data_IF_982975024536
#
_entry.id   IF_982975024536
#
_cell.length_a   1.000
_cell.length_b   1.000
_cell.length_c   1.000
_cell.angle_alpha   90.00
_cell.angle_beta   90.00
_cell.angle_gamma   90.00
#
_symmetry.space_group_name_H-M   'P 1'
#
loop_
_entity.id
_entity.type
_entity.pdbx_description
1 polymer ?
#
# COMPACT_ATOMS: atom_id res chain seq x y z
N UNK A 1 -25.58 -93.38 41.85
CA UNK A 1 -24.83 -93.59 43.57
C UNK A 1 -23.29 -92.73 43.77
N UNK A 2 -23.55 -91.69 44.56
CA UNK A 2 -22.20 -90.81 44.92
C UNK A 2 -23.17 -89.38 44.10
N UNK A 3 -22.65 -88.09 44.56
CA UNK A 3 -23.07 -87.08 44.54
C UNK A 3 -21.68 -86.61 44.94
N UNK A 4 -20.37 -86.01 43.69
CA UNK A 4 -19.35 -85.57 43.63
C UNK A 4 -19.72 -83.87 43.77
N UNK A 5 -20.06 -83.57 44.70
CA UNK A 5 -19.57 -81.68 44.46
C UNK A 5 -17.80 -81.30 44.06
N UNK A 6 -17.89 -80.19 43.34
CA UNK A 6 -16.82 -79.47 42.99
C UNK A 6 -16.90 -79.28 41.89
N UNK A 7 -17.69 -78.10 41.58
CA UNK A 7 -17.75 -77.17 40.00
C UNK A 7 -17.08 -75.51 40.54
N UNK A 8 -16.72 -74.61 39.64
CA UNK A 8 -16.28 -73.64 39.75
C UNK A 8 -15.25 -73.04 40.62
N UNK A 9 -14.12 -73.15 40.69
CA UNK A 9 -13.05 -72.43 41.14
C UNK A 9 -11.74 -71.71 40.20
N UNK A 10 -12.67 -71.62 39.07
CA UNK A 10 -11.74 -70.48 37.83
C UNK A 10 -12.69 -69.40 37.28
N UNK A 11 -12.11 -68.29 37.06
CA UNK A 11 -12.40 -67.17 36.72
C UNK A 11 -13.33 -66.07 37.09
N UNK A 12 -12.99 -65.27 38.37
CA UNK A 12 -13.22 -63.61 38.60
C UNK A 12 -12.01 -63.34 38.69
N UNK A 13 -11.45 -62.55 37.38
CA UNK A 13 -10.51 -61.71 37.65
C UNK A 13 -11.52 -60.33 37.47
N UNK A 14 -11.59 -59.30 38.35
CA UNK A 14 -11.84 -58.40 38.49
C UNK A 14 -12.00 -57.27 37.21
N UNK A 15 -13.14 -57.32 36.54
CA UNK A 15 -13.35 -56.00 35.44
C UNK A 15 -12.57 -54.56 35.70
N UNK A 16 -11.79 -54.36 35.43
CA UNK A 16 -10.79 -52.91 35.44
C UNK A 16 -11.88 -51.80 35.00
N UNK A 17 -12.57 -51.26 36.06
CA UNK A 17 -13.53 -50.04 35.62
C UNK A 17 -13.00 -49.44 34.53
N UNK A 18 -13.64 -49.24 33.62
CA UNK A 18 -13.70 -48.65 32.16
C UNK A 18 -13.18 -46.90 32.86
N UNK A 19 -11.85 -46.77 32.73
CA UNK A 19 -11.39 -45.56 32.93
C UNK A 19 -12.04 -44.49 31.75
N UNK A 20 -13.08 -43.60 31.61
CA UNK A 20 -13.87 -42.81 31.09
C UNK A 20 -11.86 -41.83 31.16
N UNK A 21 -11.10 -41.89 30.05
CA UNK A 21 -10.22 -40.50 30.06
C UNK A 21 -10.67 -39.18 30.14
N UNK A 22 -10.97 -38.54 31.15
CA UNK A 22 -11.49 -36.95 31.14
C UNK A 22 -10.80 -36.12 30.71
N UNK A 23 -10.48 -35.94 29.04
CA UNK A 23 -9.74 -35.12 28.53
C UNK A 23 -9.60 -33.35 28.77
N UNK A 24 -8.87 -33.13 28.79
CA UNK A 24 -8.57 -31.98 29.85
C UNK A 24 -8.57 -31.04 28.68
N UNK A 25 -9.41 -30.39 28.68
CA UNK A 25 -9.62 -29.10 27.48
C UNK A 25 -9.51 -27.77 28.15
N UNK A 26 -9.42 -26.62 27.35
CA UNK A 26 -8.96 -25.48 27.78
C UNK A 26 -10.09 -25.02 28.56
N UNK A 27 -9.56 -24.20 29.96
CA UNK A 27 -10.96 -23.88 30.95
C UNK A 27 -11.66 -22.89 30.39
N UNK A 28 -11.09 -21.78 29.59
CA UNK A 28 -11.57 -20.53 28.95
C UNK A 28 -10.90 -20.48 27.56
N UNK A 29 -12.26 -20.12 26.80
CA UNK A 29 -12.18 -19.89 25.58
C UNK A 29 -11.56 -18.72 25.13
N UNK A 30 -10.72 -17.80 24.06
CA UNK A 30 -10.66 -16.78 23.39
C UNK A 30 -9.95 -16.83 22.38
N UNK A 31 -10.49 -15.86 21.40
CA UNK A 31 -9.78 -15.89 20.13
C UNK A 31 -8.53 -15.86 20.01
N UNK A 32 -8.10 -16.69 19.25
CA UNK A 32 -6.15 -16.91 18.96
C UNK A 32 -5.49 -15.46 19.06
N UNK A 33 -4.64 -15.19 19.11
CA UNK A 33 -3.37 -14.65 19.16
C UNK A 33 -3.03 -13.75 17.33
N UNK A 34 -3.58 -13.54 16.24
CA UNK A 34 -2.91 -12.91 15.70
C UNK A 34 -3.28 -13.96 14.41
N UNK A 35 -3.62 -13.06 13.15
CA UNK A 35 -3.94 -14.33 12.10
C UNK A 35 -3.17 -15.25 11.40
N UNK A 36 -3.38 -15.98 11.37
CA UNK A 36 -2.40 -17.46 10.05
C UNK A 36 -2.10 -16.44 8.81
N UNK A 37 -3.42 -16.01 8.30
CA UNK A 37 -3.14 -15.51 6.80
C UNK A 37 -2.11 -14.75 6.72
N UNK A 38 -1.31 -14.20 7.61
CA UNK A 38 -0.45 -12.90 7.21
C UNK A 38 1.26 -13.87 7.72
N UNK A 39 1.18 -14.66 8.15
CA UNK A 39 2.62 -15.79 7.57
C UNK A 39 2.82 -16.41 6.33
N UNK A 40 4.62 -16.97 6.05
CA UNK A 40 5.45 -16.14 7.17
C UNK A 40 5.38 -14.41 7.45
N UNK A 41 5.78 -14.46 9.02
CA UNK A 41 5.54 -13.29 9.09
C UNK A 41 7.49 -12.56 9.01
N UNK A 42 7.89 -12.48 7.67
CA UNK A 42 9.33 -12.36 7.52
C UNK A 42 9.37 -11.23 7.12
N UNK A 43 10.75 -10.04 6.97
CA UNK A 43 10.62 -8.98 5.64
C UNK A 43 10.12 -9.01 3.99
N UNK A 44 9.74 -8.30 3.98
CA UNK A 44 9.76 -8.60 2.46
C UNK A 44 10.27 -7.83 1.81
N UNK A 45 10.73 -9.00 0.47
CA UNK A 45 11.57 -9.47 -0.01
C UNK A 45 12.12 -8.03 -1.34
N UNK A 46 11.11 -6.94 -1.55
CA UNK A 46 10.79 -5.84 -2.01
C UNK A 46 10.47 -4.46 -1.44
N UNK A 47 10.95 -3.38 -1.82
CA UNK A 47 10.80 -2.27 -0.79
C UNK A 47 9.29 -1.58 -1.18
N UNK A 48 8.93 -1.88 -2.34
CA UNK A 48 7.67 -1.22 -3.17
C UNK A 48 6.45 -2.59 -2.76
N UNK A 49 5.64 -1.60 -2.89
CA UNK A 49 4.23 -2.49 -2.88
C UNK A 49 4.05 -3.54 -4.62
N UNK A 50 3.94 -4.94 -4.57
CA UNK A 50 3.41 -5.44 -5.27
C UNK A 50 2.16 -5.89 -5.88
N UNK A 51 1.58 -5.25 -6.63
CA UNK A 51 0.28 -5.62 -7.17
C UNK A 51 0.42 -7.02 -7.89
N UNK A 52 -0.73 -8.40 -6.70
CA UNK A 52 0.05 -9.27 -6.75
C UNK A 52 -1.70 -9.66 -7.90
N UNK A 53 -2.60 -8.78 -7.98
CA UNK A 53 -3.80 -9.29 -8.59
C UNK A 53 -4.31 -7.46 -9.09
N UNK A 54 -4.71 -7.47 -10.22
CA UNK A 54 -5.40 -6.41 -10.68
C UNK A 54 -6.39 -6.51 -11.02
N UNK A 55 -7.53 -5.38 -10.94
CA UNK A 55 -8.89 -5.57 -10.87
C UNK A 55 -9.17 -6.43 -11.88
N UNK A 56 -10.63 -6.98 -11.36
CA UNK A 56 -10.77 -7.63 -13.07
C UNK A 56 -11.13 -6.78 -14.24
N UNK A 57 -10.98 -7.78 -15.32
CA UNK A 57 -11.34 -6.87 -16.65
C UNK A 57 -12.49 -6.70 -17.07
N UNK A 58 -13.02 -5.53 -17.93
CA UNK A 58 -14.45 -5.40 -18.11
C UNK A 58 -14.24 -4.95 -19.59
N UNK A 59 -14.58 -5.51 -20.52
CA UNK A 59 -13.96 -5.43 -22.27
C UNK A 59 -14.89 -4.33 -22.18
N UNK A 60 -16.46 -4.18 -21.65
CA UNK A 60 -17.32 -3.23 -22.16
C UNK A 60 -17.03 -1.89 -21.72
N UNK A 61 -16.02 -1.52 -21.09
CA UNK A 61 -15.61 -0.22 -19.74
C UNK A 61 -14.63 0.43 -20.98
N UNK A 62 -14.38 1.48 -21.07
CA UNK A 62 -13.23 2.24 -21.75
C UNK A 62 -11.79 1.77 -21.22
N UNK A 63 -11.10 1.93 -22.40
CA UNK A 63 -9.62 1.84 -21.78
C UNK A 63 -8.97 2.53 -20.75
N UNK A 64 -8.42 1.83 -19.62
CA UNK A 64 -7.74 2.54 -18.75
C UNK A 64 -6.48 2.44 -17.79
N UNK A 65 -6.14 2.80 -16.65
CA UNK A 65 -4.88 2.44 -15.90
C UNK A 65 -5.23 1.98 -15.06
N UNK A 66 -4.83 0.70 -13.61
CA UNK A 66 -5.67 0.34 -12.76
C UNK A 66 -4.83 0.55 -11.57
N UNK A 67 -3.68 1.29 -11.84
CA UNK A 67 -2.68 1.69 -10.66
C UNK A 67 -1.53 3.14 -10.64
N UNK A 68 -1.15 3.27 -9.92
CA UNK A 68 0.08 4.28 -9.57
C UNK A 68 0.36 4.36 -8.18
N UNK A 69 1.92 5.08 -8.68
CA UNK A 69 2.70 4.95 -7.12
C UNK A 69 2.89 6.38 -7.20
N UNK A 70 2.51 6.54 -5.50
CA UNK A 70 2.96 7.93 -4.65
C UNK A 70 4.02 7.37 -4.06
N UNK A 71 4.39 8.51 -3.15
CA UNK A 71 5.00 8.78 -1.87
C UNK A 71 4.22 9.09 -0.68
N UNK A 72 4.23 8.38 0.66
CA UNK A 72 3.44 9.12 1.81
C UNK A 72 4.61 9.97 2.01
N UNK A 73 3.47 11.62 2.21
CA UNK A 73 4.23 12.63 2.60
C UNK A 73 4.11 12.50 4.05
N UNK A 74 3.21 12.93 4.57
CA UNK A 74 2.46 13.01 5.86
C UNK A 74 0.94 12.53 6.28
N UNK A 75 0.81 13.07 7.38
CA UNK A 75 -0.83 12.93 7.75
C UNK A 75 -1.16 14.18 8.64
N UNK A 76 -2.47 14.62 7.85
CA UNK A 76 -3.13 15.78 8.69
C UNK A 76 -4.83 15.28 8.92
N UNK A 77 -5.52 16.34 9.45
CA UNK A 77 -7.04 16.21 9.74
C UNK A 77 -7.88 17.11 8.73
N UNK A 78 -8.64 17.00 8.60
CA UNK A 78 -9.77 17.61 7.83
C UNK A 78 -11.37 17.37 8.88
N UNK A 79 -12.34 18.40 8.13
CA UNK A 79 -13.12 18.65 8.71
C UNK A 79 -14.39 18.69 7.44
N UNK A 80 -15.32 17.72 7.57
CA UNK A 80 -16.49 17.49 6.63
C UNK A 80 -17.79 17.41 6.97
N UNK A 81 -18.68 17.78 6.31
CA UNK A 81 -20.08 17.26 7.01
C UNK A 81 -20.30 15.87 6.33
N UNK A 82 -21.00 14.96 7.19
CA UNK A 82 -21.31 13.55 7.14
C UNK A 82 -22.63 13.36 6.50
N UNK A 83 -22.62 13.27 5.15
CA UNK A 83 -24.23 12.90 4.57
C UNK A 83 -24.17 11.59 4.59
N UNK A 84 -24.30 10.82 5.76
CA UNK A 84 -24.99 8.97 5.70
C UNK A 84 -26.66 9.22 6.22
N UNK A 85 -27.75 8.95 6.03
CA UNK A 85 -28.97 8.91 6.57
C UNK A 85 -28.97 7.69 7.06
N UNK A 86 -29.12 7.68 8.52
CA UNK A 86 -30.02 6.78 9.66
C UNK A 86 -27.96 6.75 10.39
N UNK A 87 -27.33 7.81 10.05
CA UNK A 87 -25.87 7.38 10.68
C UNK A 87 -26.29 8.52 11.55
N UNK A 88 -25.90 8.34 13.45
CA UNK A 88 -25.87 10.05 14.22
C UNK A 88 -25.05 11.29 14.34
N UNK A 89 -24.45 10.93 13.40
CA UNK A 89 -23.38 12.17 12.92
C UNK A 89 -24.18 12.41 11.51
N UNK A 90 -25.57 11.87 10.91
CA UNK A 90 -25.68 12.07 9.73
C UNK A 90 -26.03 14.69 9.52
N UNK A 91 -25.55 14.82 8.63
CA UNK A 91 -25.59 16.30 8.61
C UNK A 91 -24.52 17.07 10.02
N UNK A 92 -23.98 16.30 10.73
CA UNK A 92 -22.99 17.19 11.19
C UNK A 92 -21.23 17.13 10.80
N UNK A 93 -20.87 17.93 11.34
CA UNK A 93 -19.65 18.03 10.51
C UNK A 93 -18.58 16.81 11.46
N UNK A 94 -17.75 15.93 11.08
CA UNK A 94 -16.92 15.61 12.14
C UNK A 94 -15.56 15.34 11.53
N UNK A 95 -14.36 15.46 12.29
CA UNK A 95 -13.25 15.36 12.09
C UNK A 95 -12.43 13.94 11.78
N UNK A 96 -11.86 13.80 10.38
CA UNK A 96 -11.24 12.70 9.62
C UNK A 96 -9.73 13.31 9.52
N UNK A 97 -8.82 11.75 10.22
CA UNK A 97 -7.50 11.91 10.20
C UNK A 97 -7.63 11.56 8.64
N UNK A 98 -6.42 12.06 8.04
CA UNK A 98 -5.98 11.66 6.48
C UNK A 98 -4.76 11.27 6.16
N UNK A 99 -4.08 10.45 5.20
CA UNK A 99 -2.58 10.85 4.53
C UNK A 99 -2.55 11.30 3.61
N UNK A 100 -2.03 12.14 3.48
CA UNK A 100 -1.11 12.78 2.04
C UNK A 100 -0.52 12.07 0.96
N UNK A 101 -0.44 11.53 0.25
CA UNK A 101 0.63 10.80 -0.74
C UNK A 101 0.89 11.49 -1.97
N UNK A 102 2.04 11.88 -1.79
CA UNK A 102 2.09 12.70 -3.15
C UNK A 102 3.33 12.22 -4.16
N UNK A 103 1.74 12.55 -5.72
CA UNK A 103 1.89 11.58 -6.88
C UNK A 103 2.94 12.93 -7.47
N UNK A 104 3.98 12.76 -7.71
CA UNK A 104 4.33 12.84 -9.17
C UNK A 104 3.85 12.25 -10.63
N UNK A 105 3.78 12.59 -11.81
CA UNK A 105 3.29 12.34 -12.66
C UNK A 105 4.24 11.04 -13.04
N UNK A 106 3.75 9.69 -13.29
CA UNK A 106 4.23 8.51 -14.31
C UNK A 106 4.76 8.58 -15.79
N UNK A 107 6.06 8.48 -16.14
CA UNK A 107 6.52 8.28 -17.45
C UNK A 107 6.08 6.95 -17.82
N UNK A 108 5.48 6.34 -18.87
CA UNK A 108 5.16 4.77 -19.39
C UNK A 108 6.34 5.25 -20.51
N UNK A 109 7.57 4.02 -20.64
CA UNK A 109 8.55 3.53 -20.96
C UNK A 109 8.18 2.15 -21.80
N UNK A 110 7.05 1.60 -21.42
CA UNK A 110 6.89 0.20 -22.26
C UNK A 110 5.74 -0.39 -22.17
N UNK A 111 5.64 -1.77 -22.69
CA UNK A 111 4.23 -2.43 -22.69
C UNK A 111 4.71 -3.54 -22.92
N UNK A 112 3.95 -4.38 -22.19
CA UNK A 112 4.26 -6.09 -21.86
C UNK A 112 3.35 -6.96 -22.39
N UNK A 113 3.06 -7.68 -23.32
CA UNK A 113 1.99 -8.68 -23.47
C UNK A 113 2.62 -10.08 -22.50
N UNK A 114 0.81 -9.93 -22.18
CA UNK A 114 1.03 -11.59 -21.31
C UNK A 114 0.09 -12.52 -22.21
N UNK A 115 0.42 -14.07 -22.44
CA UNK A 115 -0.28 -15.09 -22.99
C UNK A 115 -0.52 -16.00 -21.75
N UNK A 116 -1.67 -16.31 -22.03
CA UNK A 116 -2.55 -17.49 -20.94
C UNK A 116 -1.76 -18.48 -21.60
N UNK A 117 -1.16 -19.48 -20.63
CA UNK A 117 -0.70 -20.84 -20.63
C UNK A 117 -1.12 -21.44 -19.81
N UNK A 118 -1.60 -23.37 -19.90
CA UNK A 118 -1.88 -24.18 -18.86
C UNK A 118 -1.42 -24.14 -17.39
N UNK A 119 0.20 -23.40 -17.29
CA UNK A 119 1.08 -23.04 -16.42
C UNK A 119 0.87 -21.39 -15.63
N UNK A 120 0.04 -20.92 -16.13
CA UNK A 120 -0.46 -19.11 -15.92
C UNK A 120 -0.29 -18.25 -16.98
N UNK A 121 -0.14 -16.95 -16.56
CA UNK A 121 0.00 -16.34 -17.28
C UNK A 121 2.22 -16.26 -17.82
N UNK A 122 2.19 -16.12 -18.77
CA UNK A 122 3.61 -15.77 -19.19
C UNK A 122 4.16 -14.60 -19.86
N UNK A 123 4.97 -13.66 -20.01
CA UNK A 123 5.22 -12.88 -20.32
C UNK A 123 5.65 -13.25 -22.05
N UNK A 124 5.32 -12.33 -23.19
CA UNK A 124 5.22 -13.03 -24.15
C UNK A 124 6.77 -12.03 -24.73
N UNK A 125 6.21 -10.73 -24.75
CA UNK A 125 7.40 -9.72 -25.61
C UNK A 125 7.03 -8.70 -24.91
N UNK A 126 8.08 -7.49 -24.33
CA UNK A 126 8.12 -6.18 -23.78
C UNK A 126 8.73 -5.21 -24.85
N UNK A 127 7.82 -4.18 -25.43
CA UNK A 127 8.39 -3.18 -25.97
C UNK A 127 8.65 -2.13 -25.14
N UNK A 128 9.70 -1.40 -25.74
CA UNK A 128 9.93 -0.46 -24.76
C UNK A 128 10.09 1.09 -25.76
N UNK A 129 9.64 2.53 -25.19
CA UNK A 129 9.81 3.59 -25.70
C UNK A 129 10.97 3.88 -26.09
N UNK A 130 11.39 4.78 -27.25
CA UNK A 130 12.82 5.33 -28.03
C UNK A 130 13.52 5.71 -26.84
N UNK A 131 12.99 6.56 -26.02
CA UNK A 131 13.87 7.91 -24.82
C UNK A 131 13.79 7.77 -23.81
N UNK A 132 14.61 6.93 -22.82
CA UNK A 132 14.20 6.48 -21.92
C UNK A 132 15.48 7.69 -20.84
N UNK A 133 14.60 7.82 -19.72
CA UNK A 133 15.11 8.84 -18.94
C UNK A 133 16.36 8.03 -18.25
N UNK A 134 17.24 8.79 -17.55
CA UNK A 134 18.37 8.00 -16.70
C UNK A 134 17.57 7.88 -15.53
N UNK A 135 16.89 8.35 -15.30
CA UNK A 135 16.18 7.52 -13.81
C UNK A 135 15.70 6.21 -14.06
N UNK A 136 15.34 6.11 -14.88
CA UNK A 136 15.16 4.45 -15.01
C UNK A 136 16.20 3.85 -15.35
N UNK A 137 17.23 3.98 -16.19
CA UNK A 137 18.32 3.45 -16.46
C UNK A 137 19.09 3.32 -15.23
N UNK A 138 18.93 4.13 -14.30
CA UNK A 138 19.69 3.65 -12.98
C UNK A 138 19.18 2.60 -12.31
N UNK A 139 17.97 1.93 -12.63
CA UNK A 139 17.26 0.84 -12.13
C UNK A 139 17.77 -0.50 -12.49
N UNK A 140 18.98 -0.11 -13.56
CA UNK A 140 19.73 -1.48 -14.10
C UNK A 140 20.98 -1.61 -13.60
N UNK A 141 21.16 -0.40 -12.50
CA UNK A 141 22.51 -0.41 -11.79
C UNK A 141 22.37 -0.29 -10.59
N UNK A 142 23.60 -0.77 -9.99
CA UNK A 142 24.20 -0.48 -8.81
C UNK A 142 24.88 0.97 -8.24
N UNK A 143 25.42 0.62 -9.28
CA UNK A 143 25.95 2.16 -9.14
C UNK A 143 25.83 3.04 -10.09
N UNK A 144 25.61 3.82 -10.40
CA UNK A 144 25.32 4.88 -11.79
C UNK A 144 26.51 5.29 -12.36
N UNK A 145 27.22 5.96 -11.18
CA UNK A 145 28.44 7.16 -11.65
C UNK A 145 29.80 6.23 -11.75
N UNK A 146 30.25 5.33 -11.71
CA UNK A 146 30.91 3.94 -11.26
C UNK A 146 30.54 3.31 -12.63
N UNK A 147 29.40 3.54 -13.62
CA UNK A 147 29.28 3.01 -14.91
C UNK A 147 29.51 2.95 -16.02
N UNK A 148 29.58 2.81 -17.40
CA UNK A 148 29.46 3.48 -18.38
C UNK A 148 28.53 3.84 -19.37
N UNK A 149 27.22 3.55 -18.50
CA UNK A 149 25.64 3.84 -18.54
C UNK A 149 25.15 3.34 -20.11
N UNK A 150 25.18 2.17 -20.07
CA UNK A 150 25.53 1.47 -21.68
C UNK A 150 23.91 0.96 -21.33
N UNK A 151 23.23 1.13 -20.77
CA UNK A 151 21.25 0.51 -20.75
C UNK A 151 20.94 0.93 -21.72
N UNK A 152 19.65 0.42 -22.52
CA UNK A 152 19.45 0.86 -23.71
C UNK A 152 19.81 0.99 -24.98
N UNK A 153 21.59 1.80 -24.89
CA UNK A 153 22.03 2.13 -26.02
C UNK A 153 21.93 1.38 -27.15
N UNK A 154 22.00 0.01 -27.16
CA UNK A 154 21.61 -0.89 -28.21
C UNK A 154 19.77 -0.75 -29.00
N UNK A 155 18.96 -0.62 -28.15
CA UNK A 155 17.86 -0.77 -28.34
C UNK A 155 17.39 0.91 -29.12
N UNK A 156 17.76 2.15 -28.58
CA UNK A 156 17.95 3.17 -29.26
C UNK A 156 18.33 2.93 -30.66
N UNK A 157 19.83 2.74 -30.75
CA UNK A 157 20.36 3.07 -31.58
C UNK A 157 19.38 1.56 -33.22
N UNK A 158 18.80 0.77 -32.61
CA UNK A 158 18.16 0.00 -33.43
C UNK A 158 16.86 0.72 -33.99
N UNK A 159 16.29 1.01 -32.99
CA UNK A 159 15.25 1.60 -33.35
C UNK A 159 15.53 2.94 -34.06
N UNK A 160 16.51 3.60 -34.05
CA UNK A 160 16.87 4.68 -35.25
C UNK A 160 17.00 4.36 -36.57
N UNK A 161 17.84 3.23 -36.28
CA UNK A 161 18.46 2.34 -38.02
C UNK A 161 17.36 2.02 -38.48
N UNK A 162 16.49 0.90 -38.04
CA UNK A 162 15.44 -0.37 -38.06
C UNK A 162 14.09 0.82 -38.62
N UNK A 163 13.96 1.14 -39.36
CA UNK A 163 12.52 1.61 -39.60
C UNK A 163 11.26 0.80 -38.74
N UNK A 164 10.57 1.38 -37.78
CA UNK A 164 9.64 1.54 -36.94
C UNK A 164 8.56 -0.60 -36.91
N UNK A 165 8.84 -1.11 -38.31
CA UNK A 165 8.43 -2.24 -38.41
C UNK A 165 9.11 -3.22 -37.24
N UNK A 166 9.92 -3.17 -36.68
CA UNK A 166 10.42 -4.29 -35.80
C UNK A 166 9.63 -4.01 -34.21
N UNK A 167 8.70 -2.78 -33.89
CA UNK A 167 8.28 -2.32 -33.16
C UNK A 167 6.73 -2.92 -33.73
N UNK A 168 6.53 -2.39 -34.53
CA UNK A 168 5.09 -2.71 -35.36
C UNK A 168 4.82 -4.06 -35.17
N UNK A 169 5.76 -5.10 -35.52
CA UNK A 169 5.49 -6.47 -35.30
C UNK A 169 5.68 -6.79 -34.10
N UNK A 170 6.41 -6.63 -32.70
CA UNK A 170 6.17 -6.79 -31.85
C UNK A 170 4.48 -6.49 -30.98
N UNK A 171 4.63 -4.97 -31.63
CA UNK A 171 3.01 -4.55 -31.14
C UNK A 171 1.97 -5.74 -31.48
N UNK A 172 2.30 -6.04 -33.10
CA UNK A 172 1.36 -6.71 -33.80
C UNK A 172 1.13 -8.05 -32.97
N UNK A 173 1.93 -9.13 -33.09
CA UNK A 173 2.40 -10.26 -32.13
C UNK A 173 1.92 -10.15 -30.40
N UNK A 174 1.87 -8.49 -29.93
CA UNK A 174 1.37 -8.71 -28.84
C UNK A 174 -0.42 -8.25 -28.48
N UNK A 175 -1.12 -7.84 -30.16
CA UNK A 175 -2.38 -8.16 -30.43
C UNK A 175 -2.93 -9.46 -30.83
N UNK A 176 -1.85 -10.19 -31.36
CA UNK A 176 -2.61 -11.62 -32.20
C UNK A 176 -2.48 -12.61 -31.10
N UNK A 177 -1.58 -12.56 -29.88
CA UNK A 177 -1.72 -13.84 -28.51
C UNK A 177 -1.33 -13.64 -27.47
N UNK A 178 -1.56 -11.96 -27.08
CA UNK A 178 -1.53 -11.63 -25.17
C UNK A 178 -3.49 -11.50 -25.07
N UNK A 179 -3.36 -11.83 -23.89
CA UNK A 179 -4.68 -11.63 -23.35
C UNK A 179 -4.79 -10.56 -21.95
N UNK A 180 -3.72 -10.73 -21.58
CA UNK A 180 -3.47 -9.43 -21.22
C UNK A 180 -2.26 -8.41 -21.41
N UNK A 181 -2.77 -7.10 -21.04
CA UNK A 181 -1.44 -5.62 -21.53
C UNK A 181 -1.42 -5.38 -20.56
N UNK A 182 0.19 -5.11 -20.27
CA UNK A 182 0.41 -3.78 -19.26
C UNK A 182 1.36 -2.80 -19.32
N UNK A 183 1.38 -1.52 -19.36
CA UNK A 183 2.53 -0.61 -19.12
C UNK A 183 3.39 -0.48 -18.27
N UNK A 184 4.67 -0.61 -19.04
CA UNK A 184 5.62 -0.34 -18.25
C UNK A 184 5.86 1.05 -17.73
N UNK A 185 5.61 1.28 -16.58
CA UNK A 185 5.55 3.01 -16.00
C UNK A 185 6.57 3.44 -14.92
N UNK A 186 7.50 4.19 -14.55
CA UNK A 186 8.14 4.39 -13.74
C UNK A 186 7.75 6.24 -12.95
N UNK A 187 8.10 5.72 -11.85
CA UNK A 187 7.69 7.34 -11.08
C UNK A 187 9.24 8.48 -11.65
N UNK A 188 8.54 9.71 -11.34
CA UNK A 188 9.66 11.32 -11.65
C UNK A 188 10.22 11.18 -10.32
N UNK A 189 11.32 10.28 -9.86
CA UNK A 189 11.44 10.81 -8.25
C UNK A 189 12.02 12.07 -7.87
N UNK A 190 12.82 12.92 -9.03
CA UNK A 190 13.48 13.78 -8.63
C UNK A 190 12.44 15.11 -8.70
N UNK A 191 11.05 14.96 -8.82
CA UNK A 191 10.55 15.35 -8.81
C UNK A 191 9.86 15.96 -7.28
N UNK A 192 10.27 14.83 -6.28
CA UNK A 192 10.10 15.20 -4.89
C UNK A 192 11.11 15.13 -4.32
N UNK A 193 11.07 15.39 -3.17
CA UNK A 193 12.09 16.04 -2.14
C UNK A 193 13.09 14.95 -1.50
N UNK A 194 12.86 13.79 -2.10
CA UNK A 194 13.79 12.44 -1.67
C UNK A 194 15.06 12.29 -2.53
N UNK A 195 16.13 12.42 -1.81
CA UNK A 195 17.39 12.27 -2.30
C UNK A 195 17.58 10.82 -3.11
N UNK A 196 16.72 9.99 -2.66
CA UNK A 196 16.92 8.71 -3.57
C UNK A 196 16.90 9.00 -5.34
N UNK A 197 17.37 9.53 -6.37
CA UNK A 197 17.59 9.38 -7.78
C UNK A 197 16.96 7.90 -8.85
N UNK A 198 16.77 7.28 -8.10
CA UNK A 198 16.56 5.77 -8.96
C UNK A 198 14.91 5.90 -8.75
N UNK A 199 14.73 5.94 -10.16
CA UNK A 199 13.10 5.71 -9.95
C UNK A 199 12.32 4.20 -10.06
N UNK A 200 11.39 4.19 -9.61
CA UNK A 200 10.40 2.77 -9.21
C UNK A 200 9.59 2.49 -10.97
N UNK A 201 10.51 1.79 -11.19
CA UNK A 201 9.81 0.69 -12.36
C UNK A 201 8.75 -0.10 -12.06
N UNK A 202 7.54 -0.14 -12.29
CA UNK A 202 6.44 -0.61 -12.13
C UNK A 202 5.82 -1.05 -13.42
N UNK A 203 5.23 -2.80 -13.81
CA UNK A 203 3.76 -2.62 -14.53
C UNK A 203 2.49 -2.28 -13.92
N UNK A 204 1.62 -1.51 -14.95
CA UNK A 204 0.22 -1.54 -14.54
C UNK A 204 -0.39 -2.05 -15.28
N UNK A 205 -1.76 -2.69 -15.10
CA UNK A 205 -2.44 -3.37 -16.30
C UNK A 205 -3.89 -2.54 -16.68
N UNK A 206 -3.11 -2.98 -18.03
CA UNK A 206 -4.50 -1.82 -19.04
C UNK A 206 -6.02 -2.43 -18.88
N UNK A 207 -6.90 -2.43 -18.33
CA UNK A 207 -8.08 -3.14 -18.49
C UNK A 207 -9.21 -2.10 -19.33
N UNK A 208 -10.33 -2.87 -19.76
CA UNK A 208 -11.14 -1.89 -20.44
C UNK A 208 -11.09 -2.40 -22.23
N UNK A 209 -11.75 -2.46 -23.01
CA UNK A 209 -11.84 -2.48 -24.44
C UNK A 209 -11.05 -3.79 -25.15
N UNK A 210 -11.07 -3.97 -26.44
CA UNK A 210 -10.41 -5.19 -26.83
C UNK A 210 -8.58 -5.22 -26.83
N UNK A 211 -8.23 -6.49 -26.98
CA UNK A 211 -6.88 -6.02 -26.45
C UNK A 211 -6.33 -5.21 -27.73
N UNK A 212 -6.40 -5.13 -29.26
CA UNK A 212 -6.24 -4.12 -30.39
C UNK A 212 -5.95 -2.73 -29.06
N UNK A 213 -7.41 -2.17 -28.26
CA UNK A 213 -7.17 -0.80 -28.04
C UNK A 213 -6.45 -0.60 -26.86
N UNK A 214 -6.20 -1.79 -26.24
CA UNK A 214 -5.59 -1.73 -25.31
C UNK A 214 -3.91 -1.59 -25.40
N UNK A 215 -3.62 -2.04 -26.54
CA UNK A 215 -2.16 -1.70 -27.43
C UNK A 215 -2.16 -0.70 -27.69
N UNK A 216 -3.12 0.05 -28.39
CA UNK A 216 -2.70 1.31 -29.23
C UNK A 216 -2.84 2.32 -27.65
N UNK A 217 -3.43 2.10 -27.12
CA UNK A 217 -3.64 3.29 -25.49
C UNK A 217 -2.37 2.90 -25.12
N UNK A 218 -1.63 1.93 -24.70
CA UNK A 218 -0.48 1.71 -24.05
C UNK A 218 0.95 2.27 -24.81
N UNK A 219 0.63 2.28 -26.39
CA UNK A 219 1.84 3.03 -27.05
C UNK A 219 1.58 4.00 -26.95
N UNK A 220 0.36 4.79 -27.64
CA UNK A 220 -0.34 6.24 -27.31
C UNK A 220 -0.09 6.68 -26.18
N UNK A 221 0.33 6.46 -24.76
CA UNK A 221 1.15 6.78 -23.45
C UNK A 221 2.70 6.96 -23.42
N UNK A 222 3.12 6.52 -24.83
CA UNK A 222 4.99 6.03 -24.71
C UNK A 222 5.29 7.67 -24.44
N UNK A 223 6.22 7.73 -23.83
CA UNK A 223 6.91 9.07 -23.28
C UNK A 223 5.97 10.25 -22.96
N UNK A 224 4.45 9.96 -22.28
CA UNK A 224 3.81 10.81 -21.74
C UNK A 224 4.20 10.68 -20.79
N UNK A 225 3.64 11.79 -19.87
CA UNK A 225 3.42 12.00 -18.28
C UNK A 225 1.73 11.43 -18.41
N UNK A 226 1.67 10.63 -17.37
CA UNK A 226 0.20 9.92 -16.82
C UNK A 226 0.01 11.18 -15.21
N UNK A 227 -0.53 11.53 -15.19
CA UNK A 227 -1.17 12.18 -13.89
C UNK A 227 -2.43 11.57 -12.99
N UNK A 228 -2.07 11.87 -11.76
CA UNK A 228 -2.89 11.14 -11.03
C UNK A 228 -4.81 11.37 -11.20
N UNK A 229 -4.66 11.85 -11.88
CA UNK A 229 -6.29 12.44 -11.98
C UNK A 229 -6.52 11.84 -13.14
N UNK A 230 -5.95 11.48 -14.02
CA UNK A 230 -6.19 10.25 -15.21
C UNK A 230 -6.68 8.95 -14.97
N UNK A 231 -6.08 8.49 -13.84
CA UNK A 231 -6.32 7.13 -13.15
C UNK A 231 -7.45 6.83 -11.88
N UNK A 232 -7.45 7.85 -11.25
CA UNK A 232 -8.32 8.06 -9.89
C UNK A 232 -9.34 9.30 -10.30
N UNK A 233 -10.44 8.74 -9.59
CA UNK A 233 -11.45 10.18 -9.33
C UNK A 233 -11.58 10.37 -8.20
N UNK A 234 -11.83 11.79 -7.94
CA UNK A 234 -12.50 11.91 -6.51
C UNK A 234 -13.32 11.37 -5.99
N UNK A 235 -13.59 11.14 -4.28
CA UNK A 235 -14.70 10.27 -3.87
C UNK A 235 -14.28 8.57 -4.77
N UNK A 236 -13.12 8.20 -5.12
CA UNK A 236 -13.14 6.73 -5.26
C UNK A 236 -12.42 6.03 -4.17
N UNK A 237 -13.00 4.57 -4.05
CA UNK A 237 -12.25 3.38 -2.91
C UNK A 237 -11.38 3.11 -3.98
N UNK A 238 -9.77 3.22 -3.20
CA UNK A 238 -9.00 2.52 -3.63
C UNK A 238 -7.93 1.89 -2.88
N UNK A 239 -7.07 0.87 -3.26
CA UNK A 239 -6.19 -0.04 -2.31
C UNK A 239 -4.98 0.58 -2.23
N UNK A 240 -4.43 0.53 -1.22
CA UNK A 240 -3.07 0.87 -0.55
C UNK A 240 -2.08 0.08 -0.55
N UNK A 241 -1.03 -0.15 -1.36
CA UNK A 241 -0.38 -1.48 -1.47
C UNK A 241 1.14 -1.19 -1.23
N UNK A 242 1.98 -1.17 -0.01
CA UNK A 242 2.45 -0.71 0.42
C UNK A 242 3.44 -1.81 1.62
N UNK A 243 4.62 -1.62 2.28
CA UNK A 243 5.40 -2.00 3.06
C UNK A 243 5.52 -1.63 4.46
N UNK A 244 5.14 -2.10 5.08
CA UNK A 244 4.85 -1.74 6.56
C UNK A 244 6.06 -1.25 7.36
N UNK A 245 5.90 0.22 8.12
CA UNK A 245 7.39 0.25 8.71
C UNK A 245 8.09 -0.97 9.66
N UNK A 246 9.64 -0.87 9.50
CA UNK A 246 10.15 -2.26 10.40
C UNK A 246 10.16 -1.40 11.54
N UNK A 247 10.32 -2.93 12.35
CA UNK A 247 10.14 -2.56 14.28
C UNK A 247 11.26 -3.55 14.75
N UNK A 248 11.64 -4.34 13.57
CA UNK A 248 13.29 -5.48 13.65
C UNK A 248 12.72 -6.38 14.86
N UNK A 249 13.85 -7.23 15.49
CA UNK A 249 13.14 -8.33 16.36
C UNK A 249 12.56 -8.10 17.36
N UNK A 250 11.52 -8.71 17.74
CA UNK A 250 10.35 -8.32 18.88
C UNK A 250 9.62 -9.72 19.31
N UNK A 251 9.39 -9.61 20.43
CA UNK A 251 9.07 -10.30 22.10
C UNK A 251 7.46 -11.30 21.04
N UNK A 252 7.35 -11.79 21.76
CA UNK A 252 5.91 -12.70 21.33
C UNK A 252 4.86 -11.55 21.86
N UNK A 253 5.09 -10.53 22.52
CA UNK A 253 4.03 -9.86 23.66
C UNK A 253 3.16 -8.66 22.37
N UNK A 254 4.41 -8.29 22.02
CA UNK A 254 4.30 -6.73 20.89
C UNK A 254 4.20 -7.73 19.19
N UNK A 255 5.02 -8.45 19.09
CA UNK A 255 4.69 -9.31 17.77
C UNK A 255 3.39 -9.49 17.68
N UNK A 256 2.63 -10.36 18.51
CA UNK A 256 1.50 -10.88 18.39
C UNK A 256 0.48 -10.36 19.19
N UNK A 257 0.77 -9.95 20.26
CA UNK A 257 -0.36 -9.09 21.06
C UNK A 257 -0.58 -10.50 22.22
N UNK A 258 0.55 -10.99 22.72
CA UNK A 258 -0.22 -12.27 23.88
C UNK A 258 -0.34 -11.34 25.55
N UNK A 259 -0.80 -12.19 25.92
CA UNK A 259 -1.07 -11.68 27.62
C UNK A 259 0.33 -11.81 28.12
N UNK A 260 0.61 -10.86 28.89
CA UNK A 260 1.86 -10.76 29.37
C UNK A 260 1.41 -12.04 31.02
N UNK A 261 2.51 -12.19 31.37
CA UNK A 261 2.72 -13.47 32.77
C UNK A 261 2.44 -12.49 34.26
N UNK A 262 2.11 -13.01 34.97
CA UNK A 262 1.86 -12.45 36.15
C UNK A 262 3.30 -12.36 36.61
N UNK A 263 3.75 -11.09 37.47
CA UNK A 263 4.36 -9.92 37.64
C UNK A 263 5.80 -11.01 38.39
N UNK A 264 5.08 -11.99 39.50
CA UNK A 264 6.27 -13.23 39.73
C UNK A 264 6.24 -13.90 39.09
N UNK A 265 6.65 -14.26 38.05
CA UNK A 265 7.27 -14.95 36.77
C UNK A 265 8.66 -15.12 36.73
N UNK A 266 9.20 -16.19 37.25
CA UNK A 266 10.44 -16.70 36.91
C UNK A 266 11.08 -16.46 35.66
N UNK A 267 12.12 -16.22 35.17
CA UNK A 267 12.55 -16.13 34.18
C UNK A 267 11.87 -15.00 32.62
N UNK A 268 11.34 -14.05 33.66
CA UNK A 268 10.60 -13.36 32.62
C UNK A 268 8.75 -13.34 32.09
N UNK A 269 8.47 -12.13 31.75
CA UNK A 269 7.23 -11.96 32.07
C UNK A 269 6.35 -11.92 30.60
N UNK A 270 7.18 -11.79 29.43
CA UNK A 270 7.43 -10.89 28.38
C UNK A 270 7.48 -12.23 27.47
N UNK A 271 6.84 -13.70 27.14
CA UNK A 271 6.78 -14.42 26.82
C UNK A 271 5.24 -15.43 26.61
N UNK A 272 5.24 -16.40 25.95
CA UNK A 272 4.01 -17.74 26.37
C UNK A 272 4.60 -18.66 27.23
N UNK A 273 4.33 -19.01 27.61
CA UNK A 273 3.75 -20.02 28.96
C UNK A 273 4.40 -21.65 28.39
N UNK A 274 3.17 -21.76 27.54
CA UNK A 274 2.75 -23.18 26.72
C UNK A 274 3.10 -22.94 25.11
N UNK A 275 3.95 -23.86 25.18
CA UNK A 275 4.19 -23.66 23.62
C UNK A 275 3.76 -24.86 22.70
N UNK A 276 3.06 -25.70 23.46
CA UNK A 276 2.48 -27.09 22.59
C UNK A 276 2.34 -27.63 23.89
N UNK A 277 1.17 -28.74 23.15
CA UNK A 277 1.03 -30.01 24.55
C UNK A 277 2.41 -30.80 24.15
N UNK A 278 2.21 -32.46 24.33
CA UNK A 278 3.55 -33.09 25.01
C UNK A 278 3.53 -33.46 23.42
N UNK A 279 1.98 -33.89 22.89
CA UNK A 279 1.65 -34.74 21.88
C UNK A 279 1.10 -33.57 20.84
N UNK A 280 1.50 -32.92 19.37
CA UNK A 280 2.40 -33.80 18.87
C UNK A 280 3.73 -33.35 19.44
N UNK A 281 4.70 -34.38 19.16
CA UNK A 281 6.35 -33.77 19.59
C UNK A 281 7.15 -32.86 18.97
N UNK A 282 6.48 -31.74 18.53
CA UNK A 282 6.89 -30.68 17.90
C UNK A 282 5.98 -29.41 17.91
N UNK A 283 7.01 -28.25 18.03
CA UNK A 283 6.27 -26.79 18.52
C UNK A 283 5.49 -26.44 16.80
N UNK A 284 3.88 -26.09 16.68
CA UNK A 284 3.45 -26.00 15.92
C UNK A 284 3.80 -24.34 15.43
N UNK A 285 3.55 -24.37 14.17
CA UNK A 285 4.06 -22.79 13.34
C UNK A 285 2.73 -22.12 13.64
N UNK A 286 2.00 -23.09 14.32
CA UNK A 286 0.35 -21.82 14.85
C UNK A 286 0.95 -20.75 16.17
N UNK A 287 1.62 -21.58 16.70
CA UNK A 287 2.08 -21.30 17.94
C UNK A 287 2.69 -19.83 18.00
N UNK A 288 2.65 -18.87 18.92
CA UNK A 288 3.44 -17.19 18.90
C UNK A 288 4.69 -17.71 18.85
N UNK A 289 5.68 -17.06 18.29
CA UNK A 289 7.04 -16.77 18.56
C UNK A 289 7.26 -15.60 18.52
N UNK A 290 8.70 -15.02 18.85
CA UNK A 290 9.48 -14.15 18.86
C UNK A 290 10.02 -13.71 17.19
N UNK A 291 10.39 -12.97 17.16
CA UNK A 291 11.12 -12.48 15.37
C UNK A 291 10.55 -11.65 15.07
N UNK A 292 11.23 -11.29 13.68
CA UNK A 292 10.93 -10.29 13.10
C UNK A 292 9.35 -9.60 13.26
N UNK A 293 9.34 -8.44 13.67
CA UNK A 293 7.72 -7.54 13.13
C UNK A 293 8.07 -6.22 12.38
N UNK A 294 6.87 -5.80 11.36
CA UNK A 294 6.94 -4.87 10.70
C UNK A 294 7.79 -4.98 9.34
N UNK A 295 7.92 -4.25 8.50
CA UNK A 295 8.27 -4.35 7.03
C UNK A 295 8.20 -5.50 6.32
N UNK A 296 6.52 -5.85 6.63
CA UNK A 296 6.16 -6.55 6.23
C UNK A 296 5.30 -6.08 4.50
N UNK A 297 5.01 -6.75 3.31
CA UNK A 297 4.11 -6.04 2.54
C UNK A 297 2.86 -6.48 2.28
N UNK A 298 1.77 -5.46 2.49
CA UNK A 298 0.23 -5.17 3.08
C UNK A 298 -0.59 -4.78 1.85
N UNK A 299 -1.41 -4.92 1.60
CA UNK A 299 -2.73 -4.09 0.65
C UNK A 299 -3.47 -3.72 1.70
N UNK A 300 -3.94 -2.56 2.00
CA UNK A 300 -4.44 -2.21 2.96
C UNK A 300 -5.57 -1.87 2.27
N UNK A 301 -7.32 -2.23 1.75
CA UNK A 301 -7.65 -1.83 1.20
C UNK A 301 -8.77 -0.87 1.39
N UNK A 302 -10.18 -0.41 0.42
CA UNK A 302 -10.92 0.39 1.29
C UNK A 302 -10.50 1.91 1.53
N UNK A 303 -9.82 2.52 0.89
CA UNK A 303 -9.37 3.99 1.05
C UNK A 303 -10.18 4.96 0.36
N UNK A 304 -10.93 5.65 1.43
CA UNK A 304 -11.73 6.49 -0.09
C UNK A 304 -10.59 7.90 -0.12
N UNK A 305 -10.76 8.11 -1.48
CA UNK A 305 -10.05 9.15 -1.71
C UNK A 305 -11.24 10.67 -1.57
N UNK A 306 -10.64 11.49 -0.26
CA UNK A 306 -11.09 12.76 -0.27
C UNK A 306 -10.90 13.96 -1.72
N UNK A 307 -9.89 14.06 -1.97
CA UNK A 307 -8.83 14.93 -3.09
C UNK A 307 -8.48 14.34 -3.31
N UNK A 308 -8.41 15.06 -4.75
CA UNK A 308 -7.23 15.05 -5.70
C UNK A 308 -6.61 16.25 -6.08
N UNK A 309 -5.59 16.47 -5.35
CA UNK A 309 -5.41 18.32 -5.18
C UNK A 309 -4.17 18.38 -6.40
N UNK A 310 -4.03 19.73 -7.02
CA UNK A 310 -2.90 20.03 -8.07
C UNK A 310 -1.53 20.39 -7.46
N UNK A 311 -0.36 20.09 -7.62
CA UNK A 311 0.82 20.86 -7.08
C UNK A 311 0.63 22.29 -7.42
N UNK A 312 0.19 22.70 -9.00
CA UNK A 312 0.39 24.04 -9.13
C UNK A 312 -0.70 25.03 -8.73
N UNK A 313 -1.68 24.63 -8.10
CA UNK A 313 -2.67 25.43 -7.51
C UNK A 313 -1.93 25.87 -5.57
N UNK A 314 -1.82 27.32 -5.66
CA UNK A 314 -1.64 27.64 -4.81
C UNK A 314 -2.95 27.94 -3.40
N UNK A 315 -4.09 27.31 -3.84
CA UNK A 315 -5.44 26.69 -2.98
C UNK A 315 -5.61 25.81 -2.97
N UNK A 316 -4.32 24.41 -3.01
CA UNK A 316 -4.81 23.25 -3.35
C UNK A 316 -5.42 22.59 -1.92
N UNK A 317 -5.57 23.06 -0.72
CA UNK A 317 -5.79 22.86 0.56
C UNK A 317 -7.17 23.88 1.06
N UNK A 318 -7.13 24.72 0.35
CA UNK A 318 -8.46 25.55 0.46
C UNK A 318 -9.96 24.58 0.44
N UNK A 319 -10.81 25.51 0.64
CA UNK A 319 -12.29 24.77 0.30
C UNK A 319 -13.30 25.94 -0.02
N UNK A 320 -14.66 25.66 -0.27
CA UNK A 320 -15.33 26.55 -0.40
C UNK A 320 -15.71 27.47 0.74
N UNK A 321 -15.76 26.60 1.79
CA UNK A 321 -15.72 27.36 3.57
C UNK A 321 -14.69 27.53 3.87
N UNK A 322 -13.48 27.35 3.47
CA UNK A 322 -12.02 28.13 3.80
C UNK A 322 -11.75 28.74 2.71
N UNK A 323 -11.90 30.14 2.22
CA UNK A 323 -11.20 30.54 1.42
C UNK A 323 -9.93 31.43 1.51
N UNK A 324 -9.35 30.57 2.99
CA UNK A 324 -8.12 31.43 2.63
C UNK A 324 -7.01 30.31 1.82
N UNK A 325 -6.17 31.19 1.23
CA UNK A 325 -5.45 30.21 -0.06
C UNK A 325 -3.96 29.72 0.95
N UNK A 326 -4.30 28.41 0.94
CA UNK A 326 -3.45 27.65 1.46
C UNK A 326 -3.06 26.47 0.70
N UNK A 327 -1.73 25.80 0.85
CA UNK A 327 -1.01 24.41 0.08
C UNK A 327 -1.08 23.52 1.45
N UNK A 328 -1.10 22.39 0.99
CA UNK A 328 -1.60 20.80 1.80
C UNK A 328 -0.07 20.86 2.30
N UNK A 329 0.87 21.60 2.55
CA UNK A 329 1.89 21.42 2.52
C UNK A 329 1.85 22.07 4.32
N UNK A 330 1.80 21.89 5.46
CA UNK A 330 2.13 22.51 6.64
C UNK A 330 3.23 22.79 6.81
N UNK A 331 2.95 24.42 7.68
CA UNK A 331 3.69 25.39 8.23
C UNK A 331 5.18 24.72 8.92
N UNK A 332 6.29 24.89 8.17
CA UNK A 332 7.30 24.22 8.16
C UNK A 332 7.53 22.65 7.90
N UNK A 333 6.70 22.15 6.70
CA UNK A 333 6.65 21.33 5.84
C UNK A 333 6.39 19.84 6.68
N UNK A 334 6.06 19.00 5.96
CA UNK A 334 5.56 17.48 6.13
C UNK A 334 7.44 17.00 7.55
N UNK A 335 6.87 17.16 8.77
CA UNK A 335 8.15 16.53 9.12
C UNK A 335 8.86 14.98 8.79
N UNK A 336 10.14 15.22 8.60
CA UNK A 336 11.47 13.99 8.11
C UNK A 336 10.85 13.91 6.61
N UNK A 337 9.92 14.62 5.51
CA UNK A 337 9.27 14.49 4.46
C UNK A 337 9.86 15.57 3.73
N UNK A 338 9.26 16.95 4.00
CA UNK A 338 9.87 18.20 3.00
C UNK A 338 8.15 19.07 2.65
N UNK A 339 8.33 19.75 1.70
CA UNK A 339 7.42 20.39 0.43
C UNK A 339 6.61 18.96 -0.07
N UNK A 340 5.27 19.14 -0.35
CA UNK A 340 4.39 18.52 -2.17
C UNK A 340 4.67 19.32 -2.68
N UNK A 341 5.04 19.76 -3.79
CA UNK A 341 4.81 20.35 -5.08
C UNK A 341 4.45 19.52 -6.03
N UNK A 342 3.84 18.40 -6.15
CA UNK A 342 3.87 17.84 -6.91
C UNK A 342 2.27 17.80 -6.70
N UNK A 343 1.28 17.43 -7.74
CA UNK A 343 0.11 16.86 -7.39
C UNK A 343 -0.06 15.42 -6.58
N UNK A 344 -1.41 15.58 -5.43
CA UNK A 344 -1.23 14.38 -4.40
C UNK A 344 -2.83 13.87 -4.15
N UNK A 345 -2.91 12.46 -3.47
CA UNK A 345 -4.16 11.88 -3.20
C UNK A 345 -4.20 12.74 -1.65
N UNK A 346 -5.47 13.25 -1.42
CA UNK A 346 -5.81 12.92 -0.11
C UNK A 346 -6.69 11.52 0.64
N UNK A 347 -6.03 10.93 0.89
CA UNK A 347 -6.76 9.53 1.20
C UNK A 347 -7.50 9.52 2.92
N UNK A 348 -8.24 8.87 2.93
CA UNK A 348 -9.19 8.58 4.45
C UNK A 348 -8.39 7.41 5.14
N UNK A 349 -8.29 8.03 6.71
CA UNK A 349 -7.22 6.94 7.53
C UNK A 349 -5.49 7.51 7.19
N UNK A 350 -5.02 6.21 7.41
CA UNK A 350 -3.89 5.84 7.57
C UNK A 350 -3.44 4.77 6.36
N UNK A 351 -2.10 4.95 5.83
CA UNK A 351 -1.88 3.99 4.62
C UNK A 351 -0.69 3.19 5.14
N UNK A 352 -0.32 2.20 5.03
CA UNK A 352 0.75 1.08 5.72
C UNK A 352 2.13 1.56 4.77
N UNK A 353 3.01 1.82 6.27
CA UNK A 353 4.22 2.64 5.82
C UNK A 353 5.22 3.79 6.61
N UNK A 354 6.20 3.79 6.67
CA UNK A 354 7.13 5.17 7.12
C UNK A 354 6.44 6.56 5.92
N UNK A 355 6.61 7.83 5.98
CA UNK A 355 6.89 8.89 5.46
C UNK A 355 8.28 8.65 4.28
N UNK A 356 8.28 9.21 3.23
CA UNK A 356 8.79 9.06 2.22
C UNK A 356 8.92 7.32 1.56
N UNK A 357 8.15 6.56 1.75
CA UNK A 357 7.69 5.43 1.45
C UNK A 357 6.85 4.98 0.24
N UNK A 358 7.61 4.58 -1.09
CA UNK A 358 6.59 4.65 -2.19
C UNK A 358 5.26 3.57 -1.77
N UNK A 359 4.30 3.96 -2.20
CA UNK A 359 3.09 3.64 -2.03
C UNK A 359 2.79 3.06 -3.55
N UNK A 360 1.93 2.00 -3.41
CA UNK A 360 1.15 1.46 -4.98
C UNK A 360 -0.13 1.51 -4.98
N UNK A 361 -0.81 2.36 -5.34
CA UNK A 361 -2.20 2.93 -5.10
C UNK A 361 -2.88 1.86 -6.55
N UNK A 362 -3.56 1.13 -6.26
CA UNK A 362 -4.58 0.45 -7.01
C UNK A 362 -6.42 0.52 -6.95
N UNK A 363 -6.67 0.55 -7.97
CA UNK A 363 -7.72 0.77 -8.06
C UNK A 363 -8.75 -0.71 -7.48
N UNK A 364 -10.01 -0.42 -6.73
CA UNK A 364 -10.56 -1.72 -5.69
C UNK A 364 -10.30 -2.64 -6.90
N UNK A 365 -10.09 -3.90 -5.86
CA UNK A 365 -10.96 -5.26 -6.24
C UNK A 365 -12.00 -5.58 -6.18
N UNK A 366 -13.08 -4.75 -6.08
CA UNK A 366 -14.43 -4.69 -5.00
C UNK A 366 -15.44 -3.74 -5.30
N UNK A 367 -16.08 -4.25 -6.34
CA UNK A 367 -17.37 -2.91 -6.79
C UNK A 367 -18.18 -2.83 -5.39
N UNK A 368 -17.92 -1.38 -5.23
CA UNK A 368 -18.49 -0.77 -4.37
C UNK A 368 -19.99 -0.46 -4.11
N UNK A 369 -20.76 -0.77 -3.26
CA UNK A 369 -22.11 -0.72 -3.13
C UNK A 369 -22.56 -0.26 -2.06
N UNK A 370 -22.27 -0.32 -1.32
CA UNK A 370 -21.78 0.43 -0.08
C UNK A 370 -22.58 2.14 0.22
N UNK A 371 -23.42 2.43 1.20
CA UNK A 371 -23.42 4.08 1.26
C UNK A 371 -22.22 4.93 1.57
N UNK A 372 -21.88 4.00 2.54
CA UNK A 372 -20.22 4.69 2.77
C UNK A 372 -19.34 4.74 2.05
N UNK A 373 -19.20 4.20 0.96
CA UNK A 373 -18.09 4.27 -0.75
C UNK A 373 -18.56 4.58 -1.69
N UNK A 374 -20.05 4.86 -1.59
CA UNK A 374 -20.53 5.86 -2.61
C UNK A 374 -20.72 7.22 -2.44
N UNK A 375 -21.01 7.43 -0.95
CA UNK A 375 -20.77 8.96 -0.47
C UNK A 375 -19.46 10.03 -1.14
N UNK A 376 -20.40 11.31 -1.56
CA UNK A 376 -19.33 12.41 -2.25
C UNK A 376 -19.31 12.72 -0.71
N UNK A 377 -17.94 12.83 -1.23
CA UNK A 377 -16.86 14.09 0.18
C UNK A 377 -16.88 15.58 -0.39
N UNK A 378 -17.67 16.45 0.94
CA UNK A 378 -17.56 17.63 0.35
C UNK A 378 -16.41 18.32 1.60
N UNK A 379 -15.27 18.68 1.70
CA UNK A 379 -14.37 18.97 2.50
C UNK A 379 -14.55 20.64 2.92
N UNK A 380 -15.15 20.66 4.25
CA UNK A 380 -14.71 21.87 4.97
C UNK A 380 -13.72 22.75 5.27
N UNK A 381 -12.99 21.79 5.80
CA UNK A 381 -11.40 22.24 6.14
C UNK A 381 -10.25 21.45 6.04
N UNK A 382 -9.06 21.79 5.67
CA UNK A 382 -7.95 21.27 6.03
C UNK A 382 -7.05 21.66 6.53
N UNK A 383 -6.41 21.33 7.90
CA UNK A 383 -5.38 21.38 8.83
C UNK A 383 -4.23 21.96 8.03
N UNK A 384 -3.67 23.16 8.14
CA UNK A 384 -2.06 23.21 7.32
C UNK A 384 -1.50 23.44 8.42
N UNK A 385 -2.12 23.51 9.99
CA UNK A 385 -0.78 23.89 10.93
C UNK A 385 0.21 23.27 11.12
N UNK A 386 1.39 23.41 11.73
CA UNK A 386 2.78 23.18 12.01
C UNK A 386 2.55 21.69 13.03
N UNK A 387 3.21 20.39 12.20
CA UNK A 387 3.35 19.16 12.21
C UNK A 387 4.44 18.90 13.02
N UNK A 388 5.32 19.78 13.47
CA UNK A 388 6.73 19.82 14.00
C UNK A 388 5.97 20.66 15.83
N UNK A 389 5.84 19.81 16.75
CA UNK A 389 5.17 19.93 17.96
C UNK A 389 3.89 20.48 17.68
N UNK A 390 3.35 21.65 18.78
CA UNK A 390 1.70 22.39 18.57
C UNK A 390 1.51 23.26 17.87
N UNK A 391 0.93 23.11 16.60
CA UNK A 391 0.60 23.95 15.70
C UNK A 391 -0.84 24.87 15.85
N UNK A 392 -0.57 26.20 16.19
CA UNK A 392 -1.65 26.98 16.56
C UNK A 392 -2.20 27.58 14.96
N UNK A 393 -1.20 28.10 14.12
CA UNK A 393 -1.90 29.03 13.48
C UNK A 393 -1.65 27.77 11.39
N UNK A 394 -2.63 28.48 10.95
CA UNK A 394 -2.84 27.43 9.73
C UNK A 394 -1.96 28.23 8.40
N UNK A 395 -1.86 29.74 8.45
CA UNK A 395 -0.97 30.03 7.62
C UNK A 395 0.34 30.86 8.17
N UNK A 396 1.44 31.11 7.43
CA UNK A 396 2.36 32.04 8.28
C UNK A 396 2.22 33.79 8.39
N UNK A 397 1.12 34.21 7.73
CA UNK A 397 0.76 35.35 7.51
C UNK A 397 -0.53 35.37 8.72
N UNK A 398 -1.23 34.36 9.38
CA UNK A 398 -1.94 34.24 10.86
C UNK A 398 -0.97 34.66 11.94
N UNK A 399 -0.20 33.56 11.83
CA UNK A 399 1.31 33.76 12.55
C UNK A 399 1.53 34.70 12.68
N UNK A 400 2.08 35.96 12.37
CA UNK A 400 2.89 36.95 12.02
C UNK A 400 1.93 38.23 12.11
N UNK A 401 0.62 38.06 11.90
CA UNK A 401 -0.34 39.03 12.44
C UNK A 401 -0.79 38.71 13.93
N UNK A 402 -0.54 37.54 14.26
CA UNK A 402 -0.54 37.46 15.73
C UNK A 402 0.40 37.44 16.48
N UNK A 403 1.70 37.58 16.24
CA UNK A 403 3.08 37.72 16.35
C UNK A 403 3.44 39.30 16.90
N UNK A 404 2.65 40.02 15.87
CA UNK A 404 3.47 41.01 15.77
C UNK A 404 4.47 41.36 15.07
N UNK A 405 5.39 42.87 15.19
CA UNK A 405 6.80 42.50 14.73
C UNK A 405 7.82 42.09 16.05
N UNK A 406 8.62 41.38 15.47
CA UNK A 406 9.61 41.01 15.99
C UNK A 406 11.29 41.54 15.91
N UNK A 407 12.02 41.24 16.63
CA UNK A 407 13.46 42.02 16.47
C UNK A 407 14.34 41.79 15.10
N UNK A 408 13.78 40.66 14.80
CA UNK A 408 14.52 40.38 13.33
C UNK A 408 13.87 41.08 12.31
N UNK A 409 12.92 41.33 12.53
CA UNK A 409 11.92 42.15 11.29
C UNK A 409 12.82 43.77 11.20
N UNK A 410 13.24 43.87 12.35
CA UNK A 410 13.84 45.66 12.19
C UNK A 410 14.91 45.47 11.72
N UNK A 411 15.89 44.12 12.02
CA UNK A 411 17.27 43.90 11.20
C UNK A 411 17.81 43.95 9.69
N UNK A 412 16.21 43.23 9.07
CA UNK A 412 16.14 43.80 7.54
C UNK A 412 15.91 45.11 6.63
N UNK A 413 15.46 45.83 7.66
CA UNK A 413 15.22 47.22 7.09
C UNK A 413 16.03 48.19 7.10
N UNK A 414 17.47 47.73 7.27
CA UNK A 414 19.06 48.55 7.07
C UNK A 414 19.70 47.64 6.18
#
# INVERSE_FOLDING_TARGET
>A
METDITAELFSRQPARPSTRIKMSHRKFEAPRHGSLAFLPRKRSARHRGKVKSFPKDDPKKPVHLTAAMGYKAGMTTIVRDLDRPGAKMHKKEVVEAVTVVDTPPMIVVGLVGYIETPRGLRSLTTVWAEHLSDEVKRRFYKNWYRSKKKAFTKYAKKHSETSAGSITRELERIKKYCTVVRVLAHTQIRATPLKQKKAHLMEIQVNGGSVADKVSFGHGLFEKPVEIDTVFEQDEMIDCIAVTKGKGFEGVTHRWGTKKLPRKTHKGLRKVACIGAWHPSHVQWTVARAGQDGYHHRTSVNHKIYRIGKGKDEGNASTEFDVSKKQITPLGGFVRYGEVKNDFLLLKGSVPGVKKRVVTLRKSMFTHTSRKALEKVDLKWIDTSSKFGHGAFQTAAEKKAFVGALKKDFVTSA
#
